data_IF_433316116669
#
_entry.id   IF_433316116669
#
_cell.length_a   1.000
_cell.length_b   1.000
_cell.length_c   1.000
_cell.angle_alpha   90.00
_cell.angle_beta   90.00
_cell.angle_gamma   90.00
#
_symmetry.space_group_name_H-M   'P 1'
#
loop_
_entity.id
_entity.type
_entity.pdbx_description
1 polymer ?
#
# COMPACT_ATOMS: atom_id res chain seq x y z
N UNK A 1 12.43 -3.75 -10.45
CA UNK A 1 11.55 -3.65 -9.11
C UNK A 1 12.42 -3.47 -7.82
N UNK A 2 11.95 -3.27 -6.87
CA UNK A 2 12.88 -2.28 -5.60
C UNK A 2 13.26 -3.72 -4.46
N UNK A 3 14.20 -4.00 -4.06
CA UNK A 3 14.64 -5.08 -3.59
C UNK A 3 13.48 -5.73 -2.25
N UNK A 4 13.84 -4.41 -1.82
CA UNK A 4 11.87 -4.68 0.05
C UNK A 4 11.17 -5.76 -0.46
N UNK A 5 10.65 -5.42 -1.93
CA UNK A 5 9.43 -5.99 -2.53
C UNK A 5 9.85 -7.27 -2.80
N UNK A 6 10.63 -7.96 -3.30
CA UNK A 6 11.04 -8.75 -3.69
C UNK A 6 11.37 -9.90 -2.44
N UNK A 7 11.30 -9.79 -1.03
CA UNK A 7 11.54 -10.13 0.28
C UNK A 7 10.10 -10.39 0.59
N UNK A 8 8.84 -10.14 0.15
CA UNK A 8 7.29 -10.56 0.24
C UNK A 8 7.19 -11.82 1.10
N UNK A 9 8.23 -12.54 0.76
CA UNK A 9 7.78 -14.00 1.25
C UNK A 9 7.40 -14.42 2.38
N UNK A 10 7.93 -13.08 3.31
CA UNK A 10 7.79 -13.36 5.01
C UNK A 10 6.30 -12.60 5.30
N UNK A 11 5.95 -11.94 4.45
CA UNK A 11 4.52 -11.32 4.04
C UNK A 11 3.78 -12.33 3.99
N UNK A 12 4.02 -12.99 3.19
CA UNK A 12 3.16 -14.52 2.73
C UNK A 12 2.48 -15.15 4.01
N UNK A 13 3.31 -15.13 4.73
CA UNK A 13 3.01 -15.76 6.19
C UNK A 13 2.45 -15.12 6.99
N UNK A 14 2.21 -14.40 7.60
CA UNK A 14 1.23 -12.84 7.59
C UNK A 14 0.43 -12.97 7.37
N UNK A 15 0.00 -12.74 6.30
CA UNK A 15 -1.04 -12.86 5.32
C UNK A 15 -1.90 -13.83 5.22
N UNK A 16 -1.31 -14.88 5.73
CA UNK A 16 -2.15 -16.32 5.34
C UNK A 16 -3.80 -16.10 5.41
N UNK A 17 -4.51 -15.40 6.41
CA UNK A 17 -5.50 -15.48 6.30
C UNK A 17 -6.37 -14.45 5.29
N UNK A 18 -5.57 -13.57 4.40
CA UNK A 18 -6.62 -13.10 3.38
C UNK A 18 -6.23 -13.93 2.25
N UNK A 19 -7.15 -14.46 1.46
CA UNK A 19 -6.99 -14.89 0.49
C UNK A 19 -6.63 -14.34 -0.87
N UNK A 20 -6.99 -12.75 -0.98
CA UNK A 20 -6.92 -12.05 -1.36
C UNK A 20 -5.11 -11.80 -1.94
N UNK A 21 -4.20 -11.78 -0.64
CA UNK A 21 -2.52 -11.78 -1.22
C UNK A 21 -1.91 -13.20 -1.36
N UNK A 22 -2.63 -14.30 -2.00
CA UNK A 22 -2.08 -15.43 -2.35
C UNK A 22 -2.06 -15.41 -3.56
N UNK A 23 -2.48 -14.25 -4.38
CA UNK A 23 -2.27 -14.23 -6.11
C UNK A 23 -0.72 -13.64 -6.31
N UNK A 24 -0.14 -13.91 -6.55
CA UNK A 24 0.90 -13.75 -7.65
C UNK A 24 0.95 -12.56 -8.26
N UNK A 25 -0.28 -11.94 -8.85
CA UNK A 25 -0.52 -10.44 -9.26
C UNK A 25 -0.36 -9.74 -8.45
N UNK A 26 -0.65 -10.28 -7.19
CA UNK A 26 -1.07 -8.73 -5.82
C UNK A 26 0.34 -8.11 -6.21
N UNK A 27 1.54 -8.82 -5.52
CA UNK A 27 2.76 -8.66 -5.72
C UNK A 27 3.28 -6.81 -6.45
N UNK A 28 3.16 -7.86 -7.80
CA UNK A 28 3.16 -6.65 -8.82
C UNK A 28 2.19 -5.64 -9.00
N UNK A 29 1.01 -5.88 -8.83
CA UNK A 29 0.22 -4.69 -8.40
C UNK A 29 0.65 -3.60 -6.94
N UNK A 30 0.90 -4.26 -6.25
CA UNK A 30 1.36 -3.26 -4.80
C UNK A 30 2.40 -2.71 -5.25
N UNK A 31 2.94 -3.51 -5.86
CA UNK A 31 4.93 -2.53 -6.52
C UNK A 31 4.53 -1.41 -6.90
N UNK A 32 3.35 -1.72 -8.22
CA UNK A 32 3.50 -0.66 -9.46
C UNK A 32 2.67 0.48 -8.44
N UNK A 33 1.82 0.16 -7.41
CA UNK A 33 0.73 1.24 -7.00
C UNK A 33 2.04 2.03 -5.56
N UNK A 34 2.57 1.11 -4.86
CA UNK A 34 3.62 1.58 -4.47
C UNK A 34 5.17 2.47 -5.06
N UNK A 35 5.14 2.33 -6.39
CA UNK A 35 5.97 3.11 -7.16
C UNK A 35 5.70 3.85 -7.96
N UNK A 36 4.35 4.50 -7.85
CA UNK A 36 3.53 5.33 -8.99
C UNK A 36 3.33 6.19 -7.28
N UNK A 37 3.28 6.19 -6.24
CA UNK A 37 2.59 6.65 -5.13
C UNK A 37 3.67 7.43 -4.45
N UNK A 38 5.67 6.88 -4.88
CA UNK A 38 6.64 7.87 -4.97
C UNK A 38 7.04 8.49 -5.95
N UNK A 39 6.20 8.84 -7.05
CA UNK A 39 6.71 9.69 -8.11
C UNK A 39 7.54 8.44 -8.98
N UNK A 40 6.89 7.24 -8.82
CA UNK A 40 8.06 6.55 -9.97
C UNK A 40 6.83 6.39 -11.09
N UNK A 41 7.11 5.60 -12.28
CA UNK A 41 6.37 5.13 -13.44
C UNK A 41 4.76 5.42 -13.13
N UNK A 42 3.53 5.95 -13.86
CA UNK A 42 2.48 5.79 -13.25
C UNK A 42 1.81 4.57 -14.33
N UNK A 43 2.53 3.79 -14.03
CA UNK A 43 1.95 2.02 -14.59
C UNK A 43 0.84 1.41 -13.84
N UNK A 44 0.70 1.81 -12.62
CA UNK A 44 -1.14 1.38 -12.14
C UNK A 44 -2.08 1.95 -12.84
N UNK A 45 -1.93 3.30 -12.83
CA UNK A 45 -2.99 3.98 -13.29
C UNK A 45 -2.99 3.67 -14.89
N UNK A 46 -1.97 3.44 -15.49
CA UNK A 46 -2.32 2.89 -17.09
C UNK A 46 -2.65 1.61 -17.14
N UNK A 47 -2.19 0.75 -16.62
CA UNK A 47 -2.79 -0.53 -16.79
C UNK A 47 -3.97 -1.56 -15.98
N UNK A 48 -4.28 -0.43 -14.81
CA UNK A 48 -5.23 -1.30 -13.82
C UNK A 48 -6.13 -0.05 -13.32
N UNK A 49 -5.52 1.35 -13.44
CA UNK A 49 -7.10 2.29 -12.84
C UNK A 49 -7.07 2.25 -11.39
N UNK A 50 -7.48 3.39 -10.90
CA UNK A 50 -7.87 3.78 -8.92
C UNK A 50 -8.93 2.78 -9.29
N UNK A 51 -10.14 2.54 -10.30
CA UNK A 51 -11.59 1.84 -9.71
C UNK A 51 -10.95 0.08 -9.85
N UNK A 52 -10.46 -0.03 -10.25
CA UNK A 52 -9.40 -1.50 -9.86
C UNK A 52 -9.07 -1.80 -8.22
N UNK A 53 -8.79 -0.29 -7.70
CA UNK A 53 -8.58 -0.66 -6.30
C UNK A 53 -9.84 -0.86 -5.82
N UNK A 54 -10.92 0.10 -6.07
CA UNK A 54 -11.94 0.04 -5.18
C UNK A 54 -12.84 -1.61 -5.52
N UNK A 55 -12.98 -1.86 -6.60
CA UNK A 55 -13.85 -3.24 -6.91
C UNK A 55 -12.92 -4.48 -6.27
N UNK A 56 -11.70 -4.21 -5.97
CA UNK A 56 -10.63 -5.45 -5.30
C UNK A 56 -10.89 -5.62 -3.97
N UNK A 57 -11.33 -4.41 -3.12
CA UNK A 57 -11.24 -4.35 -1.75
C UNK A 57 -12.86 -4.36 -1.33
N UNK A 58 -13.55 -4.15 -2.33
CA UNK A 58 -15.46 -4.27 -1.94
C UNK A 58 -15.47 -5.47 -1.75
N UNK A 59 -16.30 -5.56 -0.27
CA UNK A 59 -17.16 -6.55 0.34
C UNK A 59 -15.92 -7.67 1.25
N UNK A 60 -14.71 -7.17 1.03
CA UNK A 60 -13.87 -7.92 1.97
C UNK A 60 -13.93 -7.33 3.67
N UNK A 61 -14.75 -6.57 3.38
CA UNK A 61 -15.13 -6.29 5.32
C UNK A 61 -14.02 -6.55 6.04
N UNK A 62 -13.02 -5.48 6.00
CA UNK A 62 -11.66 -5.18 6.73
C UNK A 62 -11.99 -5.21 7.73
N UNK A 63 -11.15 -5.90 8.58
CA UNK A 63 -11.51 -5.25 10.54
C UNK A 63 -10.77 -4.59 10.87
N UNK A 64 -10.27 -3.46 12.09
CA UNK A 64 -9.37 -2.80 12.23
C UNK A 64 -8.47 -3.44 12.65
N UNK A 65 -8.20 -4.51 12.84
CA UNK A 65 -7.39 -5.51 13.63
C UNK A 65 -6.92 -5.97 12.72
N UNK A 66 -7.11 -6.50 11.41
CA UNK A 66 -6.65 -6.71 10.08
C UNK A 66 -6.07 -5.65 9.15
N UNK A 67 -6.41 -4.50 9.95
CA UNK A 67 -5.72 -3.03 8.82
C UNK A 67 -4.67 -3.01 9.75
N UNK A 68 -4.47 -3.04 11.30
CA UNK A 68 -3.35 -3.07 12.31
C UNK A 68 -2.21 -3.87 11.86
N UNK A 69 -2.08 -4.91 11.60
CA UNK A 69 -1.36 -6.14 11.69
C UNK A 69 -0.63 -5.75 9.90
N UNK A 70 -1.95 -5.32 8.92
CA UNK A 70 -1.52 -5.01 7.73
C UNK A 70 -0.09 -3.87 7.61
N UNK A 71 -0.35 -2.97 8.55
CA UNK A 71 0.42 -1.87 8.72
C UNK A 71 1.43 -2.31 9.08
N UNK A 72 1.57 -2.81 10.63
CA UNK A 72 2.62 -3.34 11.07
C UNK A 72 3.27 -4.23 10.32
N UNK A 73 3.21 -5.39 9.38
CA UNK A 73 3.91 -6.17 8.87
C UNK A 73 4.59 -5.01 7.56
N UNK A 74 3.86 -4.15 7.16
CA UNK A 74 4.35 -3.36 5.60
C UNK A 74 5.95 -2.52 6.42
N UNK A 75 5.60 -1.89 8.01
CA UNK A 75 6.84 -1.20 8.37
C UNK A 75 7.68 -2.04 8.88
N UNK A 76 7.47 -3.07 8.57
CA UNK A 76 9.01 -4.09 9.53
C UNK A 76 9.45 -4.69 7.87
N UNK A 77 8.53 -4.76 6.93
CA UNK A 77 9.58 -5.03 5.31
C UNK A 77 10.25 -4.12 5.26
N UNK A 78 10.20 -3.13 5.86
CA UNK A 78 11.00 -1.55 5.51
C UNK A 78 12.47 -1.64 6.44
N UNK A 79 12.57 -3.00 7.59
CA UNK A 79 13.43 -3.04 7.98
C UNK A 79 14.23 -3.90 7.25
N UNK A 80 13.71 -5.27 7.38
CA UNK A 80 14.06 -6.46 6.88
C UNK A 80 14.96 -5.95 5.51
N UNK A 81 14.10 -5.25 4.77
CA UNK A 81 14.74 -4.88 3.14
C UNK A 81 16.19 -3.72 3.18
N UNK A 82 16.63 -3.57 4.16
CA UNK A 82 17.67 -2.52 4.63
C UNK A 82 17.76 -1.19 4.00
N UNK A 83 15.58 -0.85 3.84
CA UNK A 83 15.95 0.99 3.64
C UNK A 83 16.21 2.01 4.40
N UNK A 84 16.53 2.97 3.93
CA UNK A 84 16.89 4.00 5.06
C UNK A 84 16.22 3.98 6.18
N UNK A 85 17.20 4.02 7.42
CA UNK A 85 16.07 4.37 8.61
C UNK A 85 15.74 6.13 8.55
N UNK A 86 16.34 6.64 7.48
CA UNK A 86 15.98 7.93 7.53
C UNK A 86 14.19 8.76 7.88
N UNK A 87 14.29 9.63 9.05
CA UNK A 87 12.93 10.08 9.69
C UNK A 87 11.91 10.74 9.00
N UNK A 88 12.23 11.33 7.60
CA UNK A 88 11.75 11.86 6.42
C UNK A 88 10.92 11.08 5.88
N UNK A 89 11.63 10.04 5.73
CA UNK A 89 11.35 8.94 4.42
C UNK A 89 10.99 7.65 4.90
N UNK A 90 10.42 7.62 6.16
CA UNK A 90 9.56 6.70 7.36
C UNK A 90 8.85 7.21 7.37
N UNK A 91 8.35 8.95 7.91
CA UNK A 91 7.49 9.27 8.09
C UNK A 91 6.45 9.13 7.28
N UNK A 92 6.91 9.43 5.57
CA UNK A 92 5.86 9.49 4.93
C UNK A 92 5.51 8.23 3.83
N UNK A 93 6.75 6.74 4.28
CA UNK A 93 6.07 5.65 4.21
C UNK A 93 4.90 5.33 5.21
N UNK A 94 5.05 5.39 6.51
CA UNK A 94 4.10 5.57 7.09
C UNK A 94 2.60 6.40 7.18
N UNK A 95 2.92 7.25 6.52
CA UNK A 95 1.49 8.49 6.32
C UNK A 95 1.04 7.58 4.69
N UNK A 96 1.52 6.81 4.16
CA UNK A 96 1.09 6.31 2.85
C UNK A 96 0.81 5.21 3.12
N UNK A 97 0.77 3.82 4.03
CA UNK A 97 0.13 2.77 4.88
C UNK A 97 -1.19 3.21 5.20
N UNK A 98 -0.52 4.28 6.27
CA UNK A 98 -1.98 4.13 6.85
C UNK A 98 -3.39 4.83 5.95
N UNK A 99 -2.77 6.04 5.28
CA UNK A 99 -3.91 6.31 4.82
C UNK A 99 -4.55 5.50 3.28
N UNK A 100 -3.74 4.61 3.08
CA UNK A 100 -4.01 3.53 2.13
C UNK A 100 -4.63 2.57 2.54
N UNK A 101 -4.64 2.28 3.49
CA UNK A 101 -5.22 0.95 4.32
C UNK A 101 -6.76 1.86 4.73
N UNK A 102 -6.25 2.91 5.29
CA UNK A 102 -7.86 3.39 5.57
C UNK A 102 -8.82 3.52 4.60
N UNK A 103 -8.35 4.08 3.46
CA UNK A 103 -9.38 3.72 2.12
C UNK A 103 -9.61 2.45 1.75
N UNK A 104 -8.96 1.74 2.08
CA UNK A 104 -9.17 0.44 1.74
C UNK A 104 -9.67 -0.36 2.32
N UNK A 105 -10.05 -0.21 4.21
CA UNK A 105 -10.92 0.01 4.72
C UNK A 105 -12.38 0.03 4.22
N UNK A 106 -12.33 1.84 4.36
CA UNK A 106 -14.01 1.90 4.03
C UNK A 106 -14.38 1.28 2.81
N UNK A 107 -13.82 1.21 1.66
CA UNK A 107 -14.35 0.59 0.13
C UNK A 107 -14.78 -0.92 1.01
N UNK A 108 -13.91 -1.74 1.48
CA UNK A 108 -14.60 -2.91 1.93
C UNK A 108 -15.95 -2.64 2.56
N UNK A 109 -15.84 -2.39 3.19
CA UNK A 109 -17.41 -2.08 3.83
C UNK A 109 -18.27 -1.50 3.14
N UNK A 110 -17.89 -0.89 2.37
CA UNK A 110 -19.01 0.15 1.14
C UNK A 110 -20.70 -0.70 0.67
N UNK A 111 -21.94 -0.34 1.02
CA UNK A 111 -23.09 -1.05 0.29
C UNK A 111 -23.50 -0.52 -0.75
N UNK A 112 -22.75 0.89 -0.92
CA UNK A 112 -23.44 1.72 -2.42
C UNK A 112 -21.95 2.52 -3.30
N UNK A 113 -22.31 2.90 -4.08
CA UNK A 113 -21.34 4.06 -4.44
C UNK A 113 -21.13 5.63 -3.55
N UNK A 114 -21.96 5.73 -2.71
CA UNK A 114 -22.17 6.59 -1.85
C UNK A 114 -21.04 6.50 -0.66
N UNK A 115 -21.28 5.18 -0.34
CA UNK A 115 -20.53 4.82 1.30
C UNK A 115 -18.64 4.59 0.73
N UNK A 116 -17.80 4.90 -0.56
CA UNK A 116 -17.17 4.98 -0.87
C UNK A 116 -16.03 6.02 -0.56
N UNK A 117 -14.93 6.04 -0.24
CA UNK A 117 -13.90 7.12 -0.06
C UNK A 117 -13.98 7.79 -1.56
N UNK A 118 -13.43 8.94 -1.62
CA UNK A 118 -14.03 10.25 -2.39
C UNK A 118 -12.72 10.10 -2.90
N UNK A 119 -11.53 9.80 -2.98
CA UNK A 119 -10.71 9.42 -3.28
C UNK A 119 -10.72 8.67 -4.86
N UNK A 120 -10.00 9.08 -5.91
CA UNK A 120 -10.44 8.57 -7.63
C UNK A 120 -8.77 8.29 -8.17
N UNK A 121 -7.76 8.62 -7.64
CA UNK A 121 -6.22 8.54 -8.26
C UNK A 121 -5.13 8.09 -7.16
N UNK A 122 -4.47 7.79 -7.41
CA UNK A 122 -3.55 7.43 -7.02
C UNK A 122 -2.72 8.74 -6.20
N UNK A 123 -2.80 8.42 -4.90
CA UNK A 123 -1.93 9.78 -4.03
C UNK A 123 -0.62 9.78 -3.98
N UNK A 124 -0.41 10.90 -4.38
CA UNK A 124 1.54 10.89 -4.84
C UNK A 124 1.83 11.77 -3.24
N UNK A 125 3.11 11.05 -2.98
CA UNK A 125 4.02 11.12 -1.55
C UNK A 125 5.41 11.42 -1.77
N UNK A 126 5.56 12.23 -0.70
CA UNK A 126 7.07 12.95 -0.79
C UNK A 126 7.75 13.45 0.28
N UNK A 127 8.87 13.12 0.83
CA UNK A 127 9.64 13.22 2.19
C UNK A 127 10.79 14.64 1.50
N UNK A 128 10.70 15.80 2.09
CA UNK A 128 11.73 16.40 2.67
C UNK A 128 13.12 16.05 2.08
N UNK A 129 13.61 16.87 1.47
CA UNK A 129 14.95 16.36 1.51
C UNK A 129 15.79 16.70 2.67
N UNK A 130 17.04 15.68 2.97
CA UNK A 130 17.91 15.69 4.07
C UNK A 130 18.34 16.83 3.66
N UNK A 131 18.51 18.16 4.97
CA UNK A 131 18.91 19.00 4.94
C UNK A 131 20.65 19.77 4.59
N UNK A 132 20.81 17.94 5.18
CA UNK A 132 22.30 17.80 4.45
C UNK A 132 22.47 17.70 2.86
N UNK A 133 21.78 17.71 1.89
CA UNK A 133 21.90 17.25 0.60
C UNK A 133 22.28 18.90 0.06
N UNK A 134 21.95 20.06 0.78
CA UNK A 134 21.65 21.39 0.14
C UNK A 134 23.07 22.37 0.18
#
# INVERSE_FOLDING_TARGET
MPVWLRRSTSTRAVTRGCTAWRMPAHVDHLTWFTAESFGGPDRFTRELGFQYIIDVHRHLKITDEQRERFIAVYLETLDEAGLPADAPFRQAVREHVEFGSHVAQQNSWAKSDADLHPIRAVPAWSWPDDPQDH
#
